data_IF_206328404828
#
_entry.id   IF_206328404828
#
_cell.length_a   1.000
_cell.length_b   1.000
_cell.length_c   1.000
_cell.angle_alpha   90.00
_cell.angle_beta   90.00
_cell.angle_gamma   90.00
#
_symmetry.space_group_name_H-M   'P 1'
#
loop_
_entity.id
_entity.type
_entity.pdbx_description
1 polymer ?
#
# COMPACT_ATOMS: atom_id res chain seq x y z
N UNK A 1 -21.70 -1.25 -34.16
CA UNK A 1 -21.89 -2.42 -33.22
C UNK A 1 -21.24 -2.60 -32.54
N UNK A 2 -20.77 -2.36 -30.94
CA UNK A 2 -20.12 -2.80 -30.48
C UNK A 2 -20.57 -1.94 -29.16
N UNK A 3 -21.75 -1.52 -28.30
CA UNK A 3 -22.41 -1.11 -27.37
C UNK A 3 -22.32 -2.03 -26.72
N UNK A 4 -21.16 -3.14 -25.58
CA UNK A 4 -21.42 -3.36 -24.16
C UNK A 4 -21.69 -2.34 -23.45
N UNK A 5 -23.29 -2.80 -23.16
CA UNK A 5 -23.79 -1.88 -21.69
C UNK A 5 -22.92 -2.47 -20.85
N UNK A 6 -22.15 -1.28 -20.21
CA UNK A 6 -21.65 -1.60 -19.02
C UNK A 6 -22.74 -2.20 -17.88
N UNK A 7 -22.79 -3.16 -17.27
CA UNK A 7 -23.31 -3.36 -16.21
C UNK A 7 -23.19 -2.67 -15.24
N UNK A 8 -24.25 -1.94 -14.40
CA UNK A 8 -24.05 -1.01 -13.44
C UNK A 8 -25.20 -1.56 -12.00
N UNK A 9 -24.93 -1.75 -11.03
CA UNK A 9 -25.83 -1.90 -9.84
C UNK A 9 -25.74 -0.68 -9.01
N UNK A 10 -27.04 -0.18 -8.25
CA UNK A 10 -26.82 0.62 -7.38
C UNK A 10 -26.02 -0.13 -5.93
N UNK A 11 -24.98 0.62 -5.99
CA UNK A 11 -24.09 0.23 -4.38
C UNK A 11 -24.08 -0.63 -3.18
N UNK A 12 -23.73 -1.31 -2.89
CA UNK A 12 -23.77 -2.45 -1.73
C UNK A 12 -23.54 -1.53 -0.75
N UNK A 13 -23.74 -1.34 0.81
CA UNK A 13 -23.16 -0.75 1.79
C UNK A 13 -23.10 -1.56 2.70
N UNK A 14 -21.41 -1.82 3.25
CA UNK A 14 -21.75 -2.57 4.45
C UNK A 14 -22.30 -2.09 5.55
N UNK A 15 -22.79 -3.35 6.28
CA UNK A 15 -23.46 -2.98 7.32
C UNK A 15 -23.09 -3.79 8.55
N UNK A 16 -21.73 -3.52 9.60
CA UNK A 16 -21.93 -1.95 10.01
C UNK A 16 -21.29 -1.13 8.95
N UNK A 17 -21.23 -0.30 8.94
CA UNK A 17 -20.50 1.07 8.58
C UNK A 17 -18.81 1.05 9.33
N UNK A 18 -17.97 1.02 8.62
CA UNK A 18 -16.87 1.20 8.88
C UNK A 18 -15.88 2.41 9.33
N UNK A 19 -15.48 2.95 10.34
CA UNK A 19 -14.49 3.93 10.36
C UNK A 19 -13.27 3.40 9.88
N UNK A 20 -12.46 4.32 9.27
CA UNK A 20 -11.23 4.01 8.70
C UNK A 20 -10.11 3.28 9.34
N UNK A 21 -10.19 4.48 10.66
CA UNK A 21 -9.15 4.54 11.80
C UNK A 21 -9.43 3.35 12.58
N UNK A 22 -10.37 2.43 12.55
CA UNK A 22 -10.66 0.94 13.04
C UNK A 22 -10.51 -0.11 12.05
N UNK A 23 -9.98 0.39 10.91
CA UNK A 23 -9.80 -1.26 9.99
C UNK A 23 -8.55 -1.65 10.28
N UNK A 24 -8.74 -2.90 10.08
CA UNK A 24 -7.21 -4.35 10.17
C UNK A 24 -7.53 -4.98 9.43
N UNK A 25 -6.50 -6.10 9.06
CA UNK A 25 -6.13 -6.93 7.86
C UNK A 25 -7.51 -7.89 7.99
N UNK A 26 -8.44 -7.95 8.30
CA UNK A 26 -9.17 -8.92 8.37
C UNK A 26 -10.51 -8.06 7.52
N UNK A 27 -10.71 -6.72 7.91
CA UNK A 27 -11.51 -5.90 6.79
C UNK A 27 -10.80 -5.57 5.19
N UNK A 28 -9.79 -5.69 5.40
CA UNK A 28 -8.92 -5.69 3.99
C UNK A 28 -9.49 -7.10 3.12
N UNK A 29 -9.48 -8.12 3.67
CA UNK A 29 -9.49 -9.69 3.38
C UNK A 29 -11.67 -9.32 3.00
N UNK A 30 -12.19 -8.88 4.10
CA UNK A 30 -13.39 -9.22 3.55
C UNK A 30 -14.11 -8.08 2.44
N UNK A 31 -13.12 -6.99 2.25
CA UNK A 31 -13.21 -6.52 0.78
C UNK A 31 -12.82 -6.66 -0.40
N UNK A 32 -11.67 -7.56 -0.57
CA UNK A 32 -11.27 -8.75 -1.32
C UNK A 32 -11.90 -9.32 -1.75
N UNK A 33 -12.19 -10.36 -0.08
CA UNK A 33 -13.45 -11.58 -0.67
C UNK A 33 -14.66 -10.83 -1.68
N UNK A 34 -15.64 -9.42 -1.11
CA UNK A 34 -16.70 -9.22 -1.99
C UNK A 34 -16.61 -9.22 -3.36
N UNK A 35 -15.37 -8.12 -3.61
CA UNK A 35 -14.81 -7.82 -5.52
C UNK A 35 -14.35 -9.05 -5.96
N UNK A 36 -14.04 -10.14 -5.44
CA UNK A 36 -13.95 -11.69 -5.72
C UNK A 36 -15.44 -12.20 -6.40
N UNK A 37 -16.22 -12.12 -5.43
CA UNK A 37 -17.41 -12.51 -5.25
C UNK A 37 -18.39 -12.10 -6.50
N UNK A 38 -18.16 -10.82 -7.06
CA UNK A 38 -18.73 -10.22 -7.80
C UNK A 38 -17.91 -9.63 -9.10
N UNK A 39 -16.70 -10.68 -8.61
CA UNK A 39 -15.64 -10.31 -10.20
C UNK A 39 -16.25 -10.48 -11.40
N UNK A 40 -17.05 -11.11 -11.98
CA UNK A 40 -17.71 -11.53 -13.19
C UNK A 40 -18.57 -11.07 -13.43
N UNK A 41 -19.66 -10.35 -12.61
CA UNK A 41 -20.34 -9.17 -13.19
C UNK A 41 -20.17 -7.72 -13.46
N UNK A 42 -18.99 -7.37 -12.52
CA UNK A 42 -18.99 -6.04 -13.31
C UNK A 42 -17.70 -5.24 -14.22
N UNK A 43 -17.88 -4.32 -14.50
CA UNK A 43 -16.55 -4.40 -15.46
C UNK A 43 -15.48 -3.52 -14.75
N UNK A 44 -15.57 -3.02 -13.51
CA UNK A 44 -14.64 -2.32 -12.71
C UNK A 44 -15.25 -2.17 -11.55
N UNK A 45 -14.48 -1.73 -10.37
CA UNK A 45 -14.90 -1.63 -8.93
C UNK A 45 -15.05 0.09 -8.17
N UNK A 46 -15.45 0.13 -7.75
CA UNK A 46 -15.07 1.55 -6.92
C UNK A 46 -15.65 1.22 -5.12
N UNK A 47 -14.60 1.45 -4.44
CA UNK A 47 -14.62 1.39 -3.35
C UNK A 47 -14.35 2.87 -2.50
N UNK A 48 -15.76 2.57 -1.64
CA UNK A 48 -16.07 4.07 -1.17
C UNK A 48 -14.97 3.67 0.82
N UNK A 49 -14.56 4.55 0.61
CA UNK A 49 -13.29 4.28 1.90
C UNK A 49 -13.21 5.70 2.95
N UNK A 50 -13.11 5.96 3.83
CA UNK A 50 -12.44 7.00 5.12
C UNK A 50 -10.98 7.07 4.82
N UNK A 51 -10.93 8.20 5.05
CA UNK A 51 -9.47 8.57 4.42
C UNK A 51 -8.15 8.22 5.17
N UNK A 52 -8.02 7.95 6.33
CA UNK A 52 -7.44 7.85 7.46
C UNK A 52 -6.31 6.43 7.23
N UNK A 53 -6.73 5.23 6.23
CA UNK A 53 -6.41 4.44 6.21
C UNK A 53 -6.67 3.65 4.99
N UNK A 54 -7.14 4.59 4.05
CA UNK A 54 -6.70 4.21 2.97
C UNK A 54 -6.32 3.91 1.75
N UNK A 55 -4.50 4.89 1.91
CA UNK A 55 -3.29 4.02 1.54
C UNK A 55 -3.12 2.71 2.10
N UNK A 56 -3.71 2.07 2.92
CA UNK A 56 -3.10 1.01 3.11
C UNK A 56 -3.97 -0.15 2.49
N UNK A 57 -5.65 0.03 2.32
CA UNK A 57 -6.39 -0.35 2.11
C UNK A 57 -5.74 -0.77 0.62
N UNK A 58 -5.68 0.62 0.00
CA UNK A 58 -5.25 0.05 -1.64
C UNK A 58 -3.76 -0.27 -1.39
N UNK A 59 -2.72 0.02 -1.10
CA UNK A 59 -2.08 -1.16 -0.81
C UNK A 59 -2.04 -2.90 -0.62
N UNK A 60 -2.69 -2.87 0.18
CA UNK A 60 -3.40 -4.70 0.61
C UNK A 60 -3.77 -4.88 -0.51
N UNK A 61 -4.97 -4.45 -1.08
CA UNK A 61 -5.93 -4.92 -2.41
C UNK A 61 -4.70 -5.28 -3.21
N UNK A 62 -4.20 -4.11 -4.12
CA UNK A 62 -3.21 -4.64 -4.75
C UNK A 62 -2.18 -6.27 -4.58
N UNK A 63 -1.82 -6.23 -3.23
CA UNK A 63 -0.89 -7.50 -3.13
C UNK A 63 -2.01 -8.51 -3.17
N UNK A 64 -2.76 -8.67 -2.38
CA UNK A 64 -3.97 -9.56 -2.76
C UNK A 64 -4.61 -10.19 -4.11
N UNK A 65 -4.88 -9.06 -4.70
CA UNK A 65 -5.23 -9.80 -5.99
C UNK A 65 -4.23 -9.76 -7.60
N UNK A 66 -4.32 -11.14 -7.85
CA UNK A 66 -3.38 -11.77 -8.92
C UNK A 66 -3.62 -11.84 -10.10
N UNK A 67 -3.25 -11.65 -10.76
CA UNK A 67 -3.73 -11.18 -12.34
C UNK A 67 -4.94 -9.95 -12.63
N UNK A 68 -5.41 -9.39 -12.17
CA UNK A 68 -6.31 -8.47 -11.88
C UNK A 68 -6.21 -7.93 -13.02
N UNK A 69 -7.53 -8.29 -13.53
CA UNK A 69 -8.26 -7.71 -15.54
C UNK A 69 -9.49 -6.77 -15.34
N UNK A 70 -8.91 -5.75 -14.05
CA UNK A 70 -10.70 -4.92 -14.07
C UNK A 70 -9.91 -3.74 -13.13
N UNK A 71 -10.03 -2.59 -13.58
CA UNK A 71 -9.91 -1.38 -12.06
C UNK A 71 -10.51 -1.96 -11.37
N UNK A 72 -10.01 -1.49 -9.91
CA UNK A 72 -10.09 -0.83 -8.66
C UNK A 72 -10.08 0.28 -8.28
N UNK A 73 -10.80 0.82 -8.05
CA UNK A 73 -10.46 2.69 -7.68
C UNK A 73 -11.07 3.17 -6.22
N UNK A 74 -10.37 2.85 -5.49
CA UNK A 74 -10.84 3.57 -3.95
C UNK A 74 -10.53 4.81 -3.81
N UNK A 75 -11.91 5.53 -3.09
CA UNK A 75 -11.96 7.07 -3.18
C UNK A 75 -12.80 7.26 -2.25
N UNK A 76 -12.93 8.49 -1.33
CA UNK A 76 -13.75 8.79 -0.73
C UNK A 76 -13.83 10.68 -0.52
N UNK A 77 -14.13 10.94 0.85
CA UNK A 77 -14.06 12.44 0.75
C UNK A 77 -13.40 12.88 1.87
N UNK A 78 -12.55 14.16 1.97
CA UNK A 78 -12.77 15.09 3.57
C UNK A 78 -13.77 15.34 4.04
N UNK A 79 -14.85 15.60 3.40
CA UNK A 79 -16.32 16.27 3.43
C UNK A 79 -17.17 15.36 3.27
N UNK A 80 -18.32 15.22 4.34
CA UNK A 80 -19.20 14.31 3.63
C UNK A 80 -20.01 14.60 3.20
N UNK A 81 -20.78 13.52 1.97
CA UNK A 81 -21.24 13.77 0.81
C UNK A 81 -22.58 14.89 1.08
N UNK A 82 -23.22 14.41 2.32
CA UNK A 82 -24.55 15.94 2.67
C UNK A 82 -24.27 16.92 2.49
N UNK A 83 -22.82 17.39 2.83
CA UNK A 83 -22.60 18.81 3.42
C UNK A 83 -22.07 19.79 1.88
N UNK A 84 -22.79 20.62 2.09
CA UNK A 84 -22.67 21.17 0.70
C UNK A 84 -21.11 21.72 0.34
N UNK A 85 -19.88 21.56 0.78
CA UNK A 85 -18.73 21.58 -0.05
C UNK A 85 -18.09 20.71 -0.48
N UNK A 86 -18.69 19.19 -0.29
CA UNK A 86 -18.27 17.83 -0.26
C UNK A 86 -17.46 17.64 -1.18
N UNK A 87 -15.89 17.04 -1.23
CA UNK A 87 -14.98 17.24 -2.32
C UNK A 87 -15.55 15.72 -2.20
N UNK A 88 -16.90 14.93 -2.01
CA UNK A 88 -17.19 13.64 -2.36
C UNK A 88 -17.56 13.34 -3.41
N UNK A 89 -18.74 14.26 -4.16
CA UNK A 89 -19.49 14.29 -5.28
C UNK A 89 -18.49 13.99 -6.40
N UNK A 90 -17.95 14.95 -6.42
CA UNK A 90 -16.37 14.99 -7.36
C UNK A 90 -15.59 14.15 -7.85
N UNK A 91 -14.95 13.23 -5.97
CA UNK A 91 -14.28 12.50 -6.29
C UNK A 91 -15.14 11.10 -6.74
N UNK A 92 -16.32 10.62 -6.46
CA UNK A 92 -17.28 9.46 -6.85
C UNK A 92 -17.46 9.51 -7.99
N UNK A 93 -17.94 10.88 -9.26
CA UNK A 93 -17.97 10.89 -10.01
C UNK A 93 -17.35 10.27 -10.91
N UNK A 94 -15.71 11.20 -10.69
CA UNK A 94 -14.93 10.81 -11.35
C UNK A 94 -14.28 9.80 -11.36
N UNK A 95 -14.16 8.73 -10.12
CA UNK A 95 -13.50 7.54 -9.80
C UNK A 95 -14.70 6.67 -10.88
N UNK A 96 -16.03 6.48 -10.64
CA UNK A 96 -16.92 5.92 -11.31
C UNK A 96 -16.76 6.11 -13.13
N UNK A 97 -16.43 7.38 -13.24
CA UNK A 97 -16.46 7.58 -15.26
C UNK A 97 -14.92 6.97 -15.51
N UNK A 98 -13.69 7.29 -14.82
CA UNK A 98 -12.24 6.68 -14.67
C UNK A 98 -12.33 4.66 -14.63
N UNK A 99 -13.02 4.15 -14.15
CA UNK A 99 -13.39 2.48 -13.87
C UNK A 99 -13.85 2.68 -15.33
N UNK A 100 -14.86 3.13 -15.87
CA UNK A 100 -15.70 2.77 -16.87
C UNK A 100 -14.81 3.12 -18.48
N UNK A 101 -14.16 4.75 -18.60
CA UNK A 101 -13.84 4.47 -19.58
C UNK A 101 -12.44 4.53 -19.53
N UNK A 102 -11.57 4.59 -18.52
CA UNK A 102 -9.77 4.49 -18.52
C UNK A 102 -9.44 3.16 -17.54
N UNK A 103 -9.99 2.08 -18.34
CA UNK A 103 -9.73 0.65 -17.53
C UNK A 103 -8.04 0.29 -17.29
N UNK A 104 -7.44 0.96 -16.22
CA UNK A 104 -6.24 0.48 -15.45
C UNK A 104 -6.20 -0.41 -15.00
N UNK A 105 -6.35 -1.75 -15.00
CA UNK A 105 -5.74 -2.92 -14.39
C UNK A 105 -5.15 -3.09 -12.91
N UNK A 106 -5.18 -1.58 -12.05
CA UNK A 106 -4.69 -1.99 -10.50
C UNK A 106 -5.24 -1.57 -9.93
N UNK A 107 -4.67 -1.27 -8.37
CA UNK A 107 -5.91 -0.98 -7.43
C UNK A 107 -5.53 0.46 -7.48
N UNK A 108 -6.13 1.18 -7.60
CA UNK A 108 -5.70 3.21 -7.59
C UNK A 108 -6.37 3.49 -6.54
N UNK A 109 -5.86 4.36 -6.46
CA UNK A 109 -6.52 6.16 -5.12
C UNK A 109 -7.35 7.17 -5.88
N UNK A 110 -7.88 7.03 -6.06
CA UNK A 110 -8.62 8.31 -6.86
C UNK A 110 -9.30 9.39 -5.66
N UNK A 111 -8.33 10.34 -5.72
CA UNK A 111 -8.47 12.08 -4.88
C UNK A 111 -7.94 13.22 -5.66
N UNK A 112 -8.61 14.22 -5.53
CA UNK A 112 -8.39 15.55 -5.54
C UNK A 112 -8.04 16.00 -7.39
N UNK A 113 -9.03 15.06 -8.08
CA UNK A 113 -8.56 15.12 -9.86
C UNK A 113 -6.91 14.24 -10.20
N UNK A 114 -7.01 13.70 -8.68
CA UNK A 114 -5.68 12.43 -9.27
C UNK A 114 -6.12 10.98 -9.21
N UNK A 115 -5.68 10.64 -9.50
CA UNK A 115 -5.46 8.42 -10.02
C UNK A 115 -4.04 8.43 -9.92
N UNK A 116 -3.81 7.78 -8.30
CA UNK A 116 -2.32 6.77 -8.21
C UNK A 116 -2.54 5.86 -8.06
N UNK A 117 -1.50 5.28 -8.06
CA UNK A 117 -0.66 3.51 -7.96
C UNK A 117 -1.42 3.32 -6.34
N UNK A 118 -2.13 2.37 -5.98
CA UNK A 118 -2.86 2.16 -4.90
C UNK A 118 -1.41 1.88 -4.12
N UNK A 119 -0.49 0.81 -3.86
CA UNK A 119 0.87 0.92 -3.28
C UNK A 119 1.72 1.83 -3.37
N UNK A 120 1.34 3.28 -4.32
CA UNK A 120 2.35 4.39 -4.05
C UNK A 120 1.84 5.65 -3.44
N UNK A 121 0.58 5.47 -2.83
CA UNK A 121 0.06 6.51 -2.63
C UNK A 121 0.46 6.63 -0.82
N UNK A 122 -0.02 8.03 -0.01
CA UNK A 122 0.08 8.01 1.07
C UNK A 122 -0.50 9.29 1.63
N UNK A 123 -1.23 9.37 3.04
CA UNK A 123 -2.07 10.22 2.93
C UNK A 123 -0.95 11.81 3.50
N UNK A 124 -0.72 12.56 2.68
CA UNK A 124 -0.03 13.32 2.90
C UNK A 124 -0.73 14.96 3.43
N UNK A 125 -1.54 15.46 2.96
CA UNK A 125 -2.20 16.25 4.07
C UNK A 125 -3.96 15.72 5.00
N UNK A 126 -3.83 16.64 6.34
CA UNK A 126 -5.10 15.73 6.66
C UNK A 126 -6.39 16.81 6.59
N UNK A 127 -5.51 18.31 6.14
CA UNK A 127 -6.55 18.88 6.40
C UNK A 127 -7.23 19.83 4.91
N UNK A 128 -6.18 19.82 3.85
CA UNK A 128 -6.19 19.81 2.75
C UNK A 128 -6.92 19.08 1.73
N UNK A 129 -7.94 19.20 0.51
CA UNK A 129 -8.60 18.37 -0.50
C UNK A 129 -7.63 17.67 -0.94
N UNK A 130 -5.96 17.89 -1.27
CA UNK A 130 -5.00 17.15 -1.93
C UNK A 130 -4.52 16.69 -0.79
N UNK A 131 -5.43 15.49 -0.35
CA UNK A 131 -4.73 14.69 0.92
C UNK A 131 -3.72 13.71 0.80
N UNK A 132 -3.88 13.09 -0.55
CA UNK A 132 -2.75 12.48 -0.70
C UNK A 132 -1.97 12.20 -2.37
N UNK A 133 -0.47 12.08 -1.95
CA UNK A 133 0.35 11.68 -3.00
C UNK A 133 1.07 10.59 -3.03
N UNK A 134 2.00 10.75 -4.02
CA UNK A 134 2.56 9.70 -4.47
C UNK A 134 4.28 10.20 -4.55
N UNK A 135 5.00 9.91 -3.55
CA UNK A 135 6.33 10.94 -3.52
C UNK A 135 7.33 10.51 -4.73
N UNK A 136 7.21 8.98 -4.49
CA UNK A 136 8.56 7.73 -5.72
C UNK A 136 7.68 7.82 -7.22
N UNK A 137 6.60 7.83 -7.15
CA UNK A 137 6.35 7.35 -8.33
C UNK A 137 4.90 8.47 -9.14
N UNK A 138 4.58 8.92 -10.54
CA UNK A 138 3.58 10.10 -10.66
C UNK A 138 2.61 8.99 -10.72
N UNK A 139 1.93 9.84 -10.53
CA UNK A 139 0.37 9.62 -10.76
C UNK A 139 -0.45 9.00 -12.11
N UNK A 140 -1.03 7.66 -12.11
CA UNK A 140 -1.28 7.11 -13.00
C UNK A 140 -2.09 8.11 -14.40
N UNK A 141 -2.96 9.26 -13.57
CA UNK A 141 -3.47 9.73 -14.40
C UNK A 141 -4.11 11.21 -14.14
N UNK A 142 -4.37 12.44 -14.60
CA UNK A 142 -5.00 13.22 -14.15
C UNK A 142 -6.21 13.61 -14.62
N UNK A 143 -7.08 13.89 -13.94
CA UNK A 143 -8.24 14.51 -14.04
C UNK A 143 -8.53 16.34 -14.34
N UNK A 144 -8.35 16.67 -15.49
CA UNK A 144 -8.75 17.98 -15.60
C UNK A 144 -9.54 18.35 -16.40
N UNK A 145 -9.67 19.29 -17.24
CA UNK A 145 -10.76 19.95 -18.95
C UNK A 145 -10.87 18.44 -19.52
N UNK A 146 -9.35 18.15 -19.73
CA UNK A 146 -9.37 16.39 -20.60
C UNK A 146 -8.03 15.49 -19.31
N UNK A 147 -9.01 14.35 -19.28
CA UNK A 147 -8.04 13.51 -18.68
C UNK A 147 -7.30 13.11 -19.60
N UNK A 148 -5.78 12.71 -18.71
CA UNK A 148 -4.91 12.68 -19.62
C UNK A 148 -4.10 11.21 -18.39
N UNK A 149 -3.62 10.63 -19.09
CA UNK A 149 -3.00 9.84 -19.13
C UNK A 149 -1.46 9.42 -18.83
N UNK A 150 -0.42 9.44 -17.62
CA UNK A 150 0.65 9.92 -17.41
C UNK A 150 1.74 9.03 -16.95
N UNK A 151 0.94 7.34 -16.32
CA UNK A 151 1.78 6.21 -16.51
C UNK A 151 0.96 5.39 -16.19
N UNK A 152 -0.09 5.16 -16.36
CA UNK A 152 -1.08 4.26 -16.43
C UNK A 152 -0.87 3.48 -17.68
N UNK A 153 -1.45 2.26 -17.19
CA UNK A 153 -1.52 1.96 -19.31
C UNK A 153 -3.15 1.06 -19.48
N UNK A 154 -3.59 1.78 -20.13
CA UNK A 154 -5.27 1.28 -20.84
C UNK A 154 -4.74 -0.36 -21.52
N UNK A 155 -5.70 -1.01 -20.84
CA UNK A 155 -5.74 -2.46 -21.33
C UNK A 155 -7.18 -3.30 -21.49
N UNK A 156 -7.50 -3.80 -22.61
CA UNK A 156 -8.85 -5.15 -22.74
C UNK A 156 -9.07 -5.44 -21.16
N UNK A 157 -10.03 -5.79 -20.59
CA UNK A 157 -10.44 -6.37 -20.13
C UNK A 157 -9.69 -7.98 -19.91
N UNK A 158 -8.37 -8.24 -18.98
CA UNK A 158 -8.11 -9.73 -19.15
C UNK A 158 -8.77 -11.10 -18.89
N UNK A 159 -8.95 -11.96 -19.58
CA UNK A 159 -9.43 -13.07 -19.78
C UNK A 159 -8.71 -14.03 -18.89
N UNK A 160 -7.78 -13.77 -17.94
CA UNK A 160 -6.88 -14.54 -16.34
C UNK A 160 -7.90 -14.63 -15.30
N UNK A 161 -8.05 -15.49 -14.63
CA UNK A 161 -9.49 -15.75 -13.87
C UNK A 161 -8.51 -15.11 -12.66
N UNK A 162 -9.24 -14.07 -11.65
CA UNK A 162 -8.67 -12.94 -10.95
C UNK A 162 -8.41 -14.05 -9.43
N UNK A 163 -7.06 -14.30 -9.37
CA UNK A 163 -6.73 -14.85 -8.48
C UNK A 163 -6.63 -13.86 -6.74
N UNK A 164 -7.19 -14.59 -5.68
CA UNK A 164 -7.22 -14.06 -4.23
C UNK A 164 -6.59 -14.73 -3.48
N UNK A 165 -5.40 -14.05 -2.87
CA UNK A 165 -4.40 -14.04 -1.97
C UNK A 165 -5.18 -13.77 -0.84
N UNK A 166 -5.21 -14.86 0.00
CA UNK A 166 -6.21 -14.30 1.57
C UNK A 166 -4.38 -13.63 2.20
N UNK A 167 -5.31 -12.35 3.55
CA UNK A 167 -4.11 -12.20 3.91
C UNK A 167 -4.92 -12.22 5.68
N UNK A 168 -4.15 -12.59 6.56
CA UNK A 168 -3.82 -12.80 8.33
C UNK A 168 -3.16 -11.22 8.41
N UNK A 169 -4.00 -11.26 10.09
CA UNK A 169 -2.77 -10.61 11.00
C UNK A 169 -1.60 -10.80 11.00
N UNK A 170 -1.13 -10.21 11.21
CA UNK A 170 0.59 -10.14 11.54
C UNK A 170 1.00 -9.44 12.56
N UNK A 171 1.73 -9.93 13.85
CA UNK A 171 2.58 -9.43 14.34
C UNK A 171 3.93 -8.49 13.89
N UNK A 172 3.72 -7.25 13.52
CA UNK A 172 4.29 -6.50 12.59
C UNK A 172 4.65 -5.61 13.30
N UNK A 173 6.05 -4.79 13.69
CA UNK A 173 6.57 -3.61 14.41
C UNK A 173 6.48 -2.94 13.84
N UNK A 174 6.50 -1.67 13.75
CA UNK A 174 6.86 -0.26 12.97
C UNK A 174 7.44 0.54 14.18
N UNK A 175 9.39 0.68 14.02
CA UNK A 175 10.18 1.84 14.58
C UNK A 175 10.25 3.09 13.87
N UNK A 176 10.15 4.28 14.08
CA UNK A 176 10.79 5.47 13.45
C UNK A 176 12.38 5.49 14.29
N UNK A 177 13.33 5.51 13.61
CA UNK A 177 14.71 5.91 14.26
C UNK A 177 14.50 7.52 14.65
N UNK A 178 15.46 7.87 15.57
CA UNK A 178 15.20 9.23 16.32
C UNK A 178 16.50 9.14 17.01
N UNK A 179 17.82 10.85 17.07
CA UNK A 179 18.91 10.97 17.53
C UNK A 179 18.52 10.72 18.61
N UNK A 180 19.73 9.48 19.16
CA UNK A 180 19.51 9.16 20.90
C UNK A 180 17.94 8.22 21.07
N UNK A 181 17.83 7.19 20.06
CA UNK A 181 16.99 5.97 20.46
C UNK A 181 17.47 5.15 20.86
N UNK A 182 16.61 4.62 22.17
CA UNK A 182 17.63 3.74 23.21
C UNK A 182 17.32 2.16 22.39
N UNK A 183 18.18 0.94 22.13
CA UNK A 183 18.22 0.06 22.10
C UNK A 183 17.39 -1.07 22.74
N UNK A 184 16.93 -0.25 24.14
CA UNK A 184 15.93 -0.90 25.03
C UNK A 184 14.28 -0.89 24.12
N UNK A 185 14.05 0.16 23.67
CA UNK A 185 12.75 0.70 22.82
C UNK A 185 13.05 -0.85 21.84
N UNK A 186 13.72 -0.67 20.82
CA UNK A 186 14.51 -1.94 19.65
C UNK A 186 14.00 -3.34 20.55
N UNK A 187 14.62 -3.39 21.38
CA UNK A 187 14.40 -4.73 22.04
C UNK A 187 13.07 -5.07 22.62
N UNK A 188 12.23 -4.30 23.10
CA UNK A 188 10.89 -4.24 23.19
C UNK A 188 10.26 -4.67 22.42
N UNK A 189 10.35 -4.30 21.14
CA UNK A 189 9.67 -4.22 19.85
C UNK A 189 9.78 -5.79 19.23
N UNK A 190 11.25 -6.14 19.16
CA UNK A 190 11.64 -7.30 18.85
C UNK A 190 11.30 -9.23 19.70
N UNK A 191 10.46 -8.38 20.87
CA UNK A 191 9.71 -8.97 21.54
C UNK A 191 8.86 -10.21 21.02
N UNK A 192 8.83 -11.67 21.45
CA UNK A 192 7.90 -12.30 20.20
C UNK A 192 6.25 -11.96 21.09
N UNK A 193 5.28 -11.96 19.96
CA UNK A 193 5.30 -12.76 18.62
C UNK A 193 5.74 -11.64 17.19
N UNK A 194 6.47 -10.85 17.58
CA UNK A 194 6.72 -10.52 16.35
C UNK A 194 7.49 -11.09 15.48
N UNK A 195 7.29 -10.86 13.96
CA UNK A 195 7.88 -11.59 12.78
C UNK A 195 8.08 -11.09 12.15
N UNK A 196 8.14 -9.56 11.60
CA UNK A 196 8.98 -8.55 11.30
C UNK A 196 8.71 -7.25 11.80
N UNK A 197 9.89 -6.17 11.45
CA UNK A 197 10.20 -5.09 11.90
C UNK A 197 10.07 -4.32 10.49
N UNK A 198 9.63 -3.00 10.74
CA UNK A 198 9.11 -1.98 9.73
C UNK A 198 10.28 -0.94 10.60
N UNK A 199 11.93 -0.81 9.96
CA UNK A 199 12.51 0.27 10.61
C UNK A 199 12.68 1.52 9.75
N UNK A 200 12.28 2.24 10.37
CA UNK A 200 11.98 3.79 9.40
C UNK A 200 13.29 4.77 10.28
N UNK A 201 14.48 4.82 9.17
CA UNK A 201 15.69 5.45 9.08
C UNK A 201 16.02 6.29 8.69
N UNK A 202 17.22 6.90 8.34
CA UNK A 202 17.43 8.38 7.95
C UNK A 202 17.69 8.23 6.31
N UNK A 203 17.19 9.22 5.87
CA UNK A 203 18.03 9.12 4.48
C UNK A 203 17.81 8.75 3.39
N UNK A 204 19.16 8.04 3.21
CA UNK A 204 18.94 7.07 2.03
C UNK A 204 18.89 5.47 3.04
N UNK A 205 18.75 5.89 4.06
CA UNK A 205 18.79 4.09 4.96
C UNK A 205 19.53 3.94 6.06
N UNK A 206 20.07 4.90 6.26
CA UNK A 206 21.23 5.06 7.87
C UNK A 206 20.57 4.97 9.06
N UNK A 207 20.85 4.25 10.15
CA UNK A 207 20.54 4.17 11.44
C UNK A 207 21.94 4.23 12.25
N UNK A 208 21.75 4.42 13.45
CA UNK A 208 22.58 5.25 14.31
C UNK A 208 23.56 3.84 14.38
N UNK A 209 25.15 3.96 14.52
CA UNK A 209 26.14 2.75 14.84
C UNK A 209 26.33 2.23 16.10
N UNK A 210 25.41 2.49 16.99
CA UNK A 210 25.68 2.33 18.30
C UNK A 210 25.92 1.11 18.61
N UNK A 211 26.82 0.32 19.32
CA UNK A 211 26.69 -1.34 19.35
C UNK A 211 25.18 -1.35 20.12
N UNK A 212 24.92 -1.41 20.97
CA UNK A 212 23.61 -2.24 21.21
C UNK A 212 22.56 -2.27 20.13
N UNK A 213 22.54 -1.50 19.68
CA UNK A 213 21.56 -0.95 18.60
C UNK A 213 21.60 -2.24 17.33
N UNK A 214 22.90 -2.28 17.05
CA UNK A 214 23.57 -3.26 16.07
C UNK A 214 23.03 -4.29 16.52
N UNK A 215 23.49 -4.63 17.75
CA UNK A 215 23.56 -6.20 18.30
C UNK A 215 22.21 -6.58 18.66
N UNK A 216 21.19 -5.68 18.56
CA UNK A 216 19.71 -5.41 19.00
C UNK A 216 18.91 -5.70 17.72
N UNK A 217 19.54 -5.42 16.67
CA UNK A 217 19.15 -5.98 15.08
C UNK A 217 19.46 -7.42 14.57
N UNK A 218 20.73 -7.61 14.95
CA UNK A 218 21.31 -8.94 15.16
C UNK A 218 21.11 -9.90 15.77
N UNK A 219 20.32 -9.58 16.67
CA UNK A 219 19.70 -10.60 17.53
C UNK A 219 18.44 -10.91 17.45
N UNK A 220 17.29 -10.17 16.73
CA UNK A 220 16.10 -9.93 16.25
C UNK A 220 16.25 -10.56 14.80
N UNK A 221 17.48 -10.54 14.35
CA UNK A 221 17.56 -11.38 12.85
C UNK A 221 17.67 -12.98 13.43
N UNK A 222 18.77 -13.01 14.06
CA UNK A 222 19.13 -14.47 14.39
C UNK A 222 18.06 -14.99 15.25
N UNK A 223 16.82 -14.81 15.62
CA UNK A 223 15.45 -14.79 16.35
C UNK A 223 14.40 -15.34 15.21
N UNK A 224 15.14 -14.99 13.82
CA UNK A 224 13.92 -15.37 12.13
C UNK A 224 13.06 -13.93 12.30
N UNK A 225 12.89 -13.06 12.92
CA UNK A 225 12.44 -11.59 12.46
C UNK A 225 12.92 -11.06 11.22
N UNK A 226 11.92 -10.75 10.39
CA UNK A 226 12.45 -10.38 9.06
C UNK A 226 12.54 -8.67 9.70
N UNK A 227 13.52 -7.81 9.45
CA UNK A 227 13.70 -6.34 9.29
C UNK A 227 14.10 -5.66 8.06
N UNK A 228 13.05 -5.06 7.91
CA UNK A 228 12.84 -4.55 6.95
C UNK A 228 13.26 -2.88 6.98
N UNK A 229 14.44 -2.50 6.21
CA UNK A 229 14.86 -0.90 6.25
C UNK A 229 13.96 0.00 5.27
N UNK A 230 13.24 1.20 5.51
CA UNK A 230 12.62 2.60 5.06
C UNK A 230 13.47 3.08 4.98
N UNK A 231 13.26 4.44 4.33
CA UNK A 231 13.57 5.69 4.46
C UNK A 231 12.05 6.70 5.50
N UNK A 232 12.33 7.09 6.23
CA UNK A 232 11.43 7.79 6.89
C UNK A 232 10.84 9.31 6.26
N UNK A 233 11.89 9.51 5.47
CA UNK A 233 11.77 10.92 4.31
C UNK A 233 10.50 10.63 3.03
N UNK A 234 9.80 11.52 3.00
CA UNK A 234 8.82 11.61 2.49
C UNK A 234 8.66 10.76 1.15
N UNK A 235 9.94 11.64 0.13
CA UNK A 235 10.70 10.93 -1.10
C UNK A 235 12.24 10.44 -0.99
N UNK A 236 12.09 9.58 -1.86
CA UNK A 236 13.57 8.86 -1.51
C UNK A 236 13.64 7.28 -1.72
N UNK A 237 14.73 6.57 -1.99
CA UNK A 237 14.89 5.17 -1.58
C UNK A 237 16.34 5.12 -0.71
N UNK A 238 15.93 3.85 0.00
CA UNK A 238 17.15 3.25 0.45
C UNK A 238 17.65 2.42 -0.48
N UNK A 239 19.34 2.91 0.29
CA UNK A 239 20.78 2.39 -0.71
C UNK A 239 21.49 1.71 0.29
N UNK A 240 21.24 0.64 0.74
CA UNK A 240 22.64 0.53 1.82
C UNK A 240 24.06 0.25 1.42
N UNK A 241 23.64 0.36 0.00
CA UNK A 241 25.00 -0.06 -0.53
C UNK A 241 25.95 1.07 -0.90
N UNK A 242 25.55 2.10 -0.37
CA UNK A 242 26.31 3.10 -1.21
C UNK A 242 27.23 4.24 0.28
N UNK A 243 26.79 3.73 1.17
CA UNK A 243 27.66 3.87 2.87
C UNK A 243 28.28 3.36 3.64
N UNK A 244 29.43 3.11 4.17
CA UNK A 244 29.71 2.24 5.60
C UNK A 244 28.65 1.74 6.72
N UNK A 245 28.27 2.73 6.44
CA UNK A 245 26.79 2.34 7.61
C UNK A 245 25.42 1.76 7.11
N UNK A 246 25.10 1.69 5.95
CA UNK A 246 24.27 1.02 5.29
C UNK A 246 24.52 -0.63 5.16
N UNK A 247 26.00 -0.62 4.88
CA UNK A 247 26.59 -1.64 3.87
C UNK A 247 26.34 -2.97 5.64
N UNK A 248 26.64 -2.20 6.68
CA UNK A 248 26.70 -3.02 8.43
C UNK A 248 25.17 -3.26 8.27
N UNK A 249 24.38 -2.81 7.76
CA UNK A 249 23.02 -3.33 7.98
C UNK A 249 22.89 -4.35 7.00
N UNK A 250 23.09 -4.36 5.62
CA UNK A 250 23.05 -5.75 5.21
C UNK A 250 23.72 -6.59 5.14
N UNK A 251 24.84 -6.60 5.91
CA UNK A 251 25.84 -7.45 6.08
C UNK A 251 25.27 -8.41 7.44
N UNK A 252 24.15 -7.70 8.36
CA UNK A 252 23.21 -8.13 9.35
C UNK A 252 22.28 -9.10 8.99
N UNK A 253 21.91 -9.15 7.26
CA UNK A 253 20.63 -9.49 6.74
C UNK A 253 19.18 -8.61 7.29
N UNK A 254 19.53 -7.17 7.01
CA UNK A 254 18.63 -6.22 7.13
C UNK A 254 18.02 -6.09 5.57
N UNK A 255 16.64 -5.80 5.02
CA UNK A 255 16.27 -6.03 3.96
C UNK A 255 15.67 -4.86 3.73
N UNK A 256 16.19 -4.27 2.21
CA UNK A 256 15.71 -2.73 1.76
C UNK A 256 14.43 -2.82 1.56
N UNK A 257 13.83 -1.48 2.13
CA UNK A 257 12.54 -1.29 1.63
C UNK A 257 12.45 -0.67 0.50
N UNK A 258 13.56 -0.47 -0.16
CA UNK A 258 13.86 0.91 -1.33
C UNK A 258 13.04 1.90 -1.33
N UNK A 259 12.22 2.28 -2.23
CA UNK A 259 11.41 3.41 -2.49
C UNK A 259 10.06 3.02 -1.78
N UNK A 260 9.73 2.05 -1.27
CA UNK A 260 8.29 1.67 -0.55
C UNK A 260 7.60 2.70 0.01
N UNK A 261 6.37 3.29 0.27
CA UNK A 261 5.75 3.93 1.45
C UNK A 261 5.94 2.81 2.27
N UNK A 262 5.24 3.20 4.01
CA UNK A 262 5.49 2.67 5.15
C UNK A 262 4.01 1.39 4.71
N UNK A 263 2.38 1.73 4.29
CA UNK A 263 1.12 1.63 3.44
C UNK A 263 2.11 0.37 2.82
N UNK A 264 2.57 0.31 1.71
CA UNK A 264 3.34 -1.03 1.17
C UNK A 264 3.71 -1.73 1.55
N UNK A 265 4.84 -1.39 2.36
CA UNK A 265 6.27 -1.82 2.94
C UNK A 265 5.05 -2.81 4.25
N UNK A 266 4.43 -2.53 4.87
CA UNK A 266 3.37 -3.26 5.91
C UNK A 266 2.67 -4.15 5.61
N UNK A 267 1.20 -3.73 4.35
CA UNK A 267 0.42 -4.67 3.80
C UNK A 267 1.59 -6.11 2.82
N UNK A 268 2.63 -5.62 2.27
CA UNK A 268 3.22 -6.53 1.50
C UNK A 268 4.01 -7.59 2.48
N UNK A 269 4.37 -7.15 3.52
CA UNK A 269 4.71 -8.09 5.19
C UNK A 269 3.51 -9.03 5.07
N UNK A 270 2.13 -8.24 5.50
CA UNK A 270 1.37 -8.92 5.60
C UNK A 270 0.87 -9.98 4.58
N UNK A 271 0.69 -9.79 3.52
CA UNK A 271 0.82 -10.30 2.18
C UNK A 271 1.58 -11.39 2.46
N UNK A 272 2.87 -11.26 1.97
CA UNK A 272 3.77 -12.55 2.37
C UNK A 272 3.66 -13.31 3.48
N UNK A 273 3.83 -13.13 4.54
CA UNK A 273 3.71 -13.36 6.16
C UNK A 273 2.63 -14.55 6.36
N UNK A 274 1.77 -13.84 5.35
CA UNK A 274 0.32 -15.01 5.20
C UNK A 274 0.43 -15.97 4.30
N UNK A 275 1.64 -16.53 3.62
CA UNK A 275 2.03 -17.48 2.80
C UNK A 275 2.51 -18.59 2.89
N UNK A 276 2.64 -18.51 4.03
CA UNK A 276 3.85 -20.09 4.87
C UNK A 276 5.48 -20.09 3.93
N UNK A 277 5.89 -18.91 3.57
CA UNK A 277 7.22 -18.85 2.81
C UNK A 277 8.30 -19.17 4.16
N UNK A 278 9.23 -19.87 3.23
CA UNK A 278 10.42 -20.05 4.08
C UNK A 278 11.59 -18.45 4.19
N UNK A 279 12.46 -17.98 5.32
CA UNK A 279 12.16 -16.80 5.68
C UNK A 279 12.82 -16.77 3.94
N UNK A 280 13.70 -16.81 4.10
CA UNK A 280 14.49 -16.59 2.72
C UNK A 280 14.27 -16.42 1.37
N UNK A 281 12.60 -16.66 1.40
CA UNK A 281 11.74 -16.42 -0.04
C UNK A 281 11.15 -15.34 0.00
N UNK A 282 10.77 -15.04 1.57
CA UNK A 282 10.16 -13.72 2.26
C UNK A 282 11.04 -12.66 2.08
N UNK A 283 11.94 -12.67 2.62
CA UNK A 283 13.34 -11.80 2.31
C UNK A 283 13.36 -11.45 0.60
N UNK A 284 13.38 -12.32 -0.31
CA UNK A 284 13.50 -11.94 -1.36
C UNK A 284 12.59 -11.72 -2.09
N UNK A 285 11.36 -11.84 -1.62
CA UNK A 285 10.14 -11.40 -2.18
C UNK A 285 10.09 -10.19 -2.02
N UNK A 286 10.09 -9.58 -0.86
CA UNK A 286 10.29 -8.58 -0.24
C UNK A 286 10.55 -7.23 -1.35
N UNK A 287 12.44 -8.20 -1.50
CA UNK A 287 13.12 -6.85 -2.96
C UNK A 287 12.62 -7.02 -4.34
N UNK A 288 11.43 -7.81 -4.44
CA UNK A 288 10.77 -7.86 -5.57
C UNK A 288 10.21 -6.73 -5.98
N UNK A 289 9.73 -6.09 -7.15
CA UNK A 289 8.81 -5.25 -7.57
C UNK A 289 7.37 -6.68 -7.86
N UNK A 290 6.41 -6.73 -6.91
CA UNK A 290 5.19 -7.47 -7.12
C UNK A 290 4.07 -6.92 -7.66
N UNK A 291 3.60 -5.37 -8.29
CA UNK A 291 2.47 -5.01 -7.98
C UNK A 291 2.91 -3.53 -8.52
N UNK A 292 3.77 -3.31 -8.53
CA UNK A 292 4.53 -1.61 -8.83
C UNK A 292 4.56 -1.13 -7.73
N UNK A 293 4.95 -1.69 -6.76
CA UNK A 293 5.02 -0.78 -5.31
C UNK A 293 6.37 -0.22 -5.38
N UNK A 294 7.53 -0.76 -5.58
CA UNK A 294 8.99 -0.82 -5.53
C UNK A 294 9.30 -0.17 -6.89
N UNK A 295 10.82 0.60 -7.08
CA UNK A 295 11.42 1.07 -8.02
C UNK A 295 13.30 0.33 -7.99
N UNK A 296 13.49 -0.48 -8.54
CA UNK A 296 15.02 -1.62 -8.01
C UNK A 296 16.17 -0.34 -8.47
#
# INVERSE_FOLDING_TARGET
NCCSTARSSLGEAYDPLMDSSDMSPQDWQHIAEDIQHHYDEYDGFVVLHGTDTMAYTASALSFMFENLGKPVIITGSQIPLAALRSDGQTNLLNALYIAANYPIHEVGLFFNNQLFRGNRATKADANGFDAFDSPNFPPLLEAGIQIRLQAGELQPVSSAPLQLTSVTPQAIGVVTLYPGISSVIFDNLLQQPVRALIMQSYGVGNAPQDKKLLASIERGIKAGTTILNCTQCFKGKVNMGGYATGNALAEMGVVSGFDMTIEAALTKLHYLLSQNLPQAQLEHQLQQNLRGELTL
#
